data_IF_224416181521
#
_entry.id   IF_224416181521
#
_cell.length_a   1.000
_cell.length_b   1.000
_cell.length_c   1.000
_cell.angle_alpha   90.00
_cell.angle_beta   90.00
_cell.angle_gamma   90.00
#
_symmetry.space_group_name_H-M   'P 1'
#
loop_
_entity.id
_entity.type
_entity.pdbx_description
1 polymer ?
#
# COMPACT_ATOMS: atom_id res chain seq x y z
N UNK A 1 -69.92 -21.43 6.96
CA UNK A 1 -68.37 -21.91 6.74
C UNK A 1 -67.49 -20.38 6.83
N UNK A 2 -66.46 -20.07 7.44
CA UNK A 2 -65.99 -19.13 7.70
C UNK A 2 -64.46 -19.24 6.53
N UNK A 3 -64.50 -18.72 5.15
CA UNK A 3 -62.87 -19.00 4.55
C UNK A 3 -61.96 -18.29 4.98
N UNK A 4 -60.70 -18.41 5.74
CA UNK A 4 -59.95 -17.75 5.64
C UNK A 4 -58.53 -17.80 4.81
N UNK A 5 -58.61 -16.42 4.60
CA UNK A 5 -57.59 -15.34 3.23
C UNK A 5 -56.45 -15.97 3.59
N UNK A 6 -55.26 -17.06 3.81
CA UNK A 6 -54.07 -16.54 3.90
C UNK A 6 -53.10 -15.93 2.88
N UNK A 7 -52.62 -14.89 3.67
CA UNK A 7 -51.82 -13.59 3.24
C UNK A 7 -50.28 -14.73 2.66
N UNK A 8 -49.86 -14.52 1.27
CA UNK A 8 -48.68 -14.93 0.77
C UNK A 8 -47.51 -14.20 1.85
N UNK A 9 -46.63 -14.38 2.26
CA UNK A 9 -45.48 -13.91 2.97
C UNK A 9 -44.57 -13.70 1.97
N UNK A 10 -44.46 -12.37 1.43
CA UNK A 10 -43.07 -12.56 0.48
C UNK A 10 -41.97 -12.35 1.28
N UNK A 11 -41.04 -13.04 0.94
CA UNK A 11 -39.85 -13.37 1.05
C UNK A 11 -38.83 -12.24 0.05
N UNK A 12 -38.42 -10.91 0.46
CA UNK A 12 -37.40 -10.20 -0.54
C UNK A 12 -36.11 -10.23 -0.15
N UNK A 13 -35.66 -11.13 -0.90
CA UNK A 13 -34.07 -11.20 -0.88
C UNK A 13 -33.58 -10.09 -1.83
N UNK A 14 -32.56 -9.64 -0.57
CA UNK A 14 -32.05 -8.53 -0.65
C UNK A 14 -30.64 -9.15 -1.19
N UNK A 15 -31.17 -9.42 -2.96
CA UNK A 15 -29.67 -9.13 -3.94
C UNK A 15 -28.78 -8.84 -3.93
N UNK A 16 -27.53 -8.09 -2.72
CA UNK A 16 -26.66 -7.25 -2.73
C UNK A 16 -25.95 -7.42 -4.14
N UNK A 17 -25.41 -6.67 -4.87
CA UNK A 17 -24.77 -6.46 -5.88
C UNK A 17 -23.68 -6.99 -5.50
N UNK A 18 -23.28 -8.19 -6.15
CA UNK A 18 -21.44 -8.74 -6.01
C UNK A 18 -20.93 -8.16 -7.07
N UNK A 19 -20.36 -7.83 -6.45
CA UNK A 19 -19.07 -6.38 -7.02
C UNK A 19 -18.12 -7.56 -7.61
N UNK A 20 -17.94 -7.97 -8.92
CA UNK A 20 -17.31 -9.15 -9.33
C UNK A 20 -16.39 -8.24 -9.41
N UNK A 21 -15.36 -8.55 -8.34
CA UNK A 21 -13.51 -8.32 -8.54
C UNK A 21 -13.08 -9.08 -9.24
N UNK A 22 -12.57 -8.57 -10.45
CA UNK A 22 -11.54 -9.37 -11.50
C UNK A 22 -10.41 -9.84 -11.08
N UNK A 23 -10.27 -11.24 -11.69
CA UNK A 23 -9.17 -12.20 -11.04
C UNK A 23 -7.80 -11.17 -10.80
N UNK A 24 -7.65 -11.03 -9.39
CA UNK A 24 -6.40 -10.58 -8.78
C UNK A 24 -5.30 -11.39 -9.23
N UNK A 25 -4.36 -11.19 -10.45
CA UNK A 25 -3.20 -11.92 -10.27
C UNK A 25 -2.24 -11.98 -8.82
N UNK A 26 -2.05 -13.40 -8.82
CA UNK A 26 -1.06 -13.68 -7.45
C UNK A 26 0.35 -13.26 -7.46
N UNK A 27 1.25 -13.47 -6.30
CA UNK A 27 2.76 -12.78 -6.60
C UNK A 27 3.38 -13.99 -7.50
N UNK A 28 2.61 -15.21 -7.17
CA UNK A 28 3.42 -16.91 -8.15
C UNK A 28 3.46 -16.31 -9.31
N UNK A 29 1.99 -16.04 -10.05
CA UNK A 29 2.00 -15.45 -11.37
C UNK A 29 2.77 -14.15 -12.31
N UNK A 30 3.07 -13.57 -11.35
CA UNK A 30 3.62 -12.68 -11.68
C UNK A 30 4.90 -12.55 -11.50
N UNK A 31 5.80 -12.94 -10.31
CA UNK A 31 7.15 -13.70 -10.13
C UNK A 31 7.26 -14.68 -10.52
N UNK A 32 6.84 -15.58 -10.67
CA UNK A 32 7.18 -17.20 -10.89
C UNK A 32 7.41 -17.83 -9.80
N UNK A 33 7.14 -17.46 -8.33
CA UNK A 33 7.66 -17.74 -7.13
C UNK A 33 6.06 -16.99 -5.78
N UNK A 34 6.08 -17.35 -5.10
CA UNK A 34 5.17 -16.14 -3.66
C UNK A 34 6.48 -16.10 -3.00
N UNK A 35 5.67 -14.74 -2.48
CA UNK A 35 6.31 -13.98 -1.65
C UNK A 35 6.72 -14.63 -0.54
N UNK A 36 8.16 -14.80 -0.04
CA UNK A 36 8.46 -15.85 1.15
C UNK A 36 9.20 -17.05 0.99
N UNK A 37 8.68 -18.00 -0.73
CA UNK A 37 9.75 -18.88 -1.08
C UNK A 37 10.86 -18.81 -0.51
N UNK A 38 11.62 -19.80 -0.22
CA UNK A 38 13.25 -19.82 0.17
C UNK A 38 14.12 -19.47 -0.90
N UNK A 39 14.98 -19.44 -0.65
CA UNK A 39 15.99 -17.98 -1.71
C UNK A 39 15.41 -17.04 -2.82
N UNK A 40 14.01 -16.65 -2.24
CA UNK A 40 13.32 -15.47 -3.58
C UNK A 40 13.22 -14.42 -2.56
N UNK A 41 13.72 -13.39 -3.72
CA UNK A 41 13.57 -11.89 -2.92
C UNK A 41 13.39 -10.81 -5.03
N UNK A 42 12.22 -10.46 -4.66
CA UNK A 42 12.10 -9.41 -5.83
C UNK A 42 12.74 -7.99 -5.91
N UNK A 43 12.96 -7.68 -6.37
CA UNK A 43 13.52 -6.42 -6.92
C UNK A 43 12.45 -5.55 -7.23
N UNK A 44 12.94 -4.11 -7.35
CA UNK A 44 12.31 -3.07 -7.11
C UNK A 44 11.48 -3.00 -8.71
N UNK A 45 12.37 -3.63 -9.84
CA UNK A 45 11.50 -3.57 -11.28
C UNK A 45 10.37 -4.30 -11.12
N UNK A 46 10.35 -5.46 -10.43
CA UNK A 46 9.31 -6.64 -10.49
C UNK A 46 8.38 -6.15 -9.97
N UNK A 47 8.56 -4.97 -8.74
CA UNK A 47 7.66 -4.96 -7.53
C UNK A 47 6.83 -3.73 -8.52
N UNK A 48 7.44 -3.26 -8.68
CA UNK A 48 6.77 -2.06 -10.21
C UNK A 48 5.84 -2.46 -10.91
N UNK A 49 6.47 -3.72 -11.44
CA UNK A 49 5.35 -4.20 -12.33
C UNK A 49 4.27 -4.97 -12.19
N UNK A 50 4.25 -5.44 -11.10
CA UNK A 50 3.33 -5.84 -10.08
C UNK A 50 2.70 -4.78 -9.55
N UNK A 51 2.70 -3.79 -9.03
CA UNK A 51 1.90 -2.98 -8.19
C UNK A 51 1.17 -2.16 -9.39
N UNK A 52 1.75 -2.13 -10.71
CA UNK A 52 0.70 -1.39 -11.91
C UNK A 52 -0.23 -2.18 -12.47
N UNK A 53 0.38 -4.08 -12.16
CA UNK A 53 -0.27 -4.71 -12.93
C UNK A 53 -1.80 -4.80 -11.65
N UNK A 54 -1.49 -5.05 -10.56
CA UNK A 54 -3.08 -4.63 -9.55
C UNK A 54 -3.67 -3.66 -9.78
N UNK A 55 -3.28 -2.49 -9.69
CA UNK A 55 -3.68 -0.93 -10.22
C UNK A 55 -4.63 -1.01 -11.41
N UNK A 56 -4.30 -1.89 -12.16
CA UNK A 56 -5.09 -2.34 -13.60
C UNK A 56 -6.58 -3.57 -12.78
N UNK A 57 -6.11 -4.47 -12.14
CA UNK A 57 -7.25 -5.26 -11.57
C UNK A 57 -8.19 -5.15 -10.70
N UNK A 58 -7.46 -4.05 -9.73
CA UNK A 58 -8.63 -4.01 -8.46
C UNK A 58 -9.05 -2.50 -8.53
N UNK A 59 -10.30 -2.46 -8.05
CA UNK A 59 -10.96 -1.62 -7.91
C UNK A 59 -11.05 -0.86 -6.36
N UNK A 60 -10.09 -1.52 -5.36
CA UNK A 60 -9.71 -0.85 -3.96
C UNK A 60 -8.03 -0.48 -3.95
N UNK A 61 -7.25 -0.14 -5.52
CA UNK A 61 -6.17 0.27 -5.26
C UNK A 61 -5.63 1.57 -6.11
N UNK A 62 -5.62 2.54 -6.06
CA UNK A 62 -4.79 3.87 -7.25
C UNK A 62 -3.25 3.82 -6.95
N UNK A 63 -2.13 3.48 -7.92
CA UNK A 63 -1.11 3.76 -7.26
C UNK A 63 -0.76 5.16 -7.86
N UNK A 64 0.27 6.08 -7.38
CA UNK A 64 0.45 7.39 -8.04
C UNK A 64 1.95 7.38 -7.57
N UNK A 65 2.66 8.00 -8.43
CA UNK A 65 3.95 8.86 -8.35
C UNK A 65 3.94 9.56 -7.58
N UNK A 66 4.84 9.62 -6.09
CA UNK A 66 5.45 10.87 -5.36
C UNK A 66 6.50 11.44 -5.34
N UNK A 67 7.36 10.79 -6.63
CA UNK A 67 8.41 11.57 -6.95
C UNK A 67 9.41 10.82 -7.87
N UNK A 68 10.58 11.38 -7.79
CA UNK A 68 12.43 10.15 -8.38
C UNK A 68 12.43 9.99 -7.06
N UNK A 69 13.24 8.95 -7.53
CA UNK A 69 14.60 8.56 -6.68
C UNK A 69 16.11 9.07 -6.92
N UNK A 70 16.85 9.10 -6.14
CA UNK A 70 18.09 9.02 -6.21
C UNK A 70 18.62 9.06 -7.78
N UNK A 71 18.54 8.00 -8.32
CA UNK A 71 18.89 6.81 -9.37
C UNK A 71 17.71 7.40 -10.43
N UNK A 72 16.77 7.85 -10.06
CA UNK A 72 16.33 8.37 -11.68
C UNK A 72 14.76 7.41 -11.45
N UNK A 73 14.47 6.47 -10.71
CA UNK A 73 13.05 5.23 -10.37
C UNK A 73 12.26 6.34 -10.21
N UNK A 74 10.99 6.13 -10.45
CA UNK A 74 10.07 6.36 -10.05
C UNK A 74 9.38 5.52 -8.62
N UNK A 75 9.27 6.53 -7.65
CA UNK A 75 8.76 5.80 -6.51
C UNK A 75 7.46 6.17 -6.36
N UNK A 76 7.00 5.05 -5.99
CA UNK A 76 5.08 4.87 -6.17
C UNK A 76 5.09 4.76 -4.53
N UNK A 77 3.50 5.22 -4.81
CA UNK A 77 2.35 5.36 -3.03
C UNK A 77 1.32 4.71 -3.50
N UNK A 78 0.83 3.06 -3.05
CA UNK A 78 -0.26 2.41 -3.28
C UNK A 78 -1.41 2.86 -2.27
N UNK A 79 -2.48 3.83 -2.69
CA UNK A 79 -3.43 3.89 -2.17
C UNK A 79 -4.52 2.45 -2.33
N UNK A 80 -5.04 1.98 -1.15
CA UNK A 80 -5.97 1.12 -0.46
C UNK A 80 -6.88 1.04 0.29
N UNK A 81 -7.91 1.12 -0.43
CA UNK A 81 -9.40 1.39 0.20
C UNK A 81 -10.94 0.63 -0.25
N UNK A 82 -12.15 1.06 0.73
CA UNK A 82 -13.02 0.41 -0.62
C UNK A 82 -12.88 0.78 -1.95
N UNK A 83 -13.68 0.52 -2.47
CA UNK A 83 -14.14 1.15 -3.76
C UNK A 83 -15.11 2.38 -3.88
N UNK A 84 -15.62 2.29 -2.69
CA UNK A 84 -16.83 3.77 -2.54
C UNK A 84 -16.04 4.81 -2.23
N UNK A 85 -14.79 4.37 -1.05
CA UNK A 85 -13.80 5.12 -0.55
C UNK A 85 -13.26 5.97 -1.50
N UNK A 86 -13.14 4.87 -2.76
CA UNK A 86 -11.61 5.43 -3.63
C UNK A 86 -12.38 6.92 -4.40
N UNK A 87 -13.85 6.69 -4.54
CA UNK A 87 -13.88 7.97 -5.09
C UNK A 87 -14.46 9.06 -4.41
N UNK A 88 -13.82 8.89 -2.99
CA UNK A 88 -14.30 10.35 -2.37
C UNK A 88 -12.92 10.37 -1.82
N UNK A 89 -11.73 10.09 -2.23
CA UNK A 89 -10.19 10.60 -1.79
C UNK A 89 -9.77 12.06 -1.28
N UNK A 90 -10.32 12.39 -2.48
CA UNK A 90 -10.25 14.02 -2.12
C UNK A 90 -11.13 14.90 -0.51
N UNK A 91 -12.07 14.33 -0.30
CA UNK A 91 -12.84 14.71 0.72
C UNK A 91 -12.21 13.91 1.60
N UNK A 92 -11.68 12.52 2.43
CA UNK A 92 -11.07 12.25 3.03
C UNK A 92 -9.58 12.85 3.59
N UNK A 93 -9.18 13.12 2.57
CA UNK A 93 -7.65 14.02 2.06
C UNK A 93 -8.13 15.06 3.27
N UNK A 94 -8.95 15.67 2.86
CA UNK A 94 -9.48 17.09 3.22
C UNK A 94 -10.12 17.15 4.83
N UNK A 95 -10.51 15.95 5.13
CA UNK A 95 -10.95 15.85 6.16
C UNK A 95 -9.59 15.57 7.47
N UNK A 96 -8.54 14.81 6.67
CA UNK A 96 -7.74 14.43 7.66
C UNK A 96 -6.83 15.54 7.60
N UNK A 97 -6.35 16.31 6.90
CA UNK A 97 -5.83 17.77 7.16
C UNK A 97 -6.29 18.32 8.01
N UNK A 98 -7.68 18.73 7.90
CA UNK A 98 -8.52 19.46 8.73
C UNK A 98 -8.29 19.14 9.90
N UNK A 99 -8.64 17.93 10.09
CA UNK A 99 -8.29 17.50 11.87
C UNK A 99 -6.70 17.96 12.13
N UNK A 100 -5.54 17.38 11.57
CA UNK A 100 -4.60 17.19 11.78
C UNK A 100 -4.09 18.77 11.68
N UNK A 101 -4.40 19.72 11.54
CA UNK A 101 -3.61 21.21 11.42
C UNK A 101 -4.69 21.94 12.30
N UNK A 102 -6.07 21.46 12.76
CA UNK A 102 -6.94 21.98 13.38
C UNK A 102 -7.29 23.65 13.73
N UNK A 103 -6.53 24.29 12.69
CA UNK A 103 -6.33 25.39 12.45
C UNK A 103 -7.94 25.58 11.66
N UNK A 104 -9.04 26.86 12.65
CA UNK A 104 -10.16 27.47 12.51
C UNK A 104 -11.25 26.47 12.42
N UNK A 105 -10.97 25.39 13.13
CA UNK A 105 -12.08 24.18 13.51
C UNK A 105 -12.69 23.78 15.20
N UNK A 106 -13.94 24.13 15.02
CA UNK A 106 -14.43 24.46 16.69
C UNK A 106 -14.41 22.72 17.30
N UNK A 107 -14.35 22.08 18.18
CA UNK A 107 -14.78 20.70 18.98
C UNK A 107 -15.92 20.04 18.32
N UNK A 108 -17.34 20.77 17.84
CA UNK A 108 -18.28 20.16 17.43
C UNK A 108 -17.65 19.88 16.04
N UNK A 109 -17.07 20.79 15.32
CA UNK A 109 -16.79 20.36 13.63
C UNK A 109 -16.00 19.44 13.98
N UNK A 110 -14.62 18.98 14.68
CA UNK A 110 -14.20 18.10 14.98
C UNK A 110 -14.51 16.75 15.10
N UNK A 111 -15.19 16.69 15.76
CA UNK A 111 -16.10 15.21 15.96
C UNK A 111 -16.85 14.84 15.15
N UNK A 112 -17.73 15.85 14.22
CA UNK A 112 -18.50 15.56 12.60
C UNK A 112 -17.34 15.18 11.91
N UNK A 113 -16.60 15.77 11.28
CA UNK A 113 -15.51 15.67 10.96
C UNK A 113 -14.55 13.97 10.93
N UNK A 114 -14.55 13.93 12.26
CA UNK A 114 -14.26 12.51 12.59
C UNK A 114 -15.15 11.51 12.58
N UNK A 115 -16.35 11.86 12.92
CA UNK A 115 -17.57 10.69 12.56
C UNK A 115 -17.51 10.45 10.98
N UNK A 116 -17.03 11.30 10.36
CA UNK A 116 -17.42 11.30 8.20
C UNK A 116 -15.92 10.87 7.81
N UNK A 117 -14.82 10.67 8.48
CA UNK A 117 -13.76 10.97 8.01
C UNK A 117 -13.46 8.96 8.09
N UNK A 118 -12.30 9.34 7.43
CA UNK A 118 -11.44 7.89 7.40
C UNK A 118 -10.47 8.02 8.55
N UNK A 119 -9.76 6.93 9.38
CA UNK A 119 -8.48 6.61 9.22
C UNK A 119 -7.32 6.54 8.37
N UNK A 120 -5.94 7.36 8.36
CA UNK A 120 -5.19 7.29 7.42
C UNK A 120 -4.06 6.21 8.06
N UNK A 121 -4.08 5.00 7.27
CA UNK A 121 -2.74 4.16 7.92
C UNK A 121 -1.66 4.46 7.02
N UNK A 122 -0.44 4.49 7.50
CA UNK A 122 0.91 4.42 6.44
C UNK A 122 1.94 3.65 6.92
N UNK A 123 1.91 2.39 5.70
CA UNK A 123 2.77 1.81 5.89
C UNK A 123 4.08 1.64 5.30
N UNK A 124 4.83 1.84 5.46
CA UNK A 124 6.46 1.59 4.43
C UNK A 124 7.14 0.65 4.91
N UNK A 125 7.97 0.00 3.80
CA UNK A 125 9.01 -1.28 4.12
C UNK A 125 9.98 -0.96 2.99
N UNK A 126 11.07 -1.34 3.62
CA UNK A 126 12.52 -1.81 2.84
C UNK A 126 12.98 -0.58 2.88
N UNK A 127 13.24 0.27 3.82
CA UNK A 127 14.26 1.79 3.81
C UNK A 127 15.45 1.23 4.01
N UNK A 128 15.87 0.43 4.86
CA UNK A 128 17.25 -0.30 5.09
C UNK A 128 17.39 -1.82 3.99
N UNK A 129 17.40 -1.49 2.84
CA UNK A 129 17.23 -2.26 1.94
C UNK A 129 17.93 -3.74 2.14
N UNK A 130 19.12 -3.97 2.54
CA UNK A 130 19.49 -5.46 3.26
C UNK A 130 18.03 -5.81 4.39
N UNK A 131 17.11 -5.15 4.55
CA UNK A 131 16.63 -5.73 5.76
C UNK A 131 15.24 -6.03 4.96
N UNK A 132 15.52 -7.21 3.97
CA UNK A 132 14.74 -7.48 2.95
C UNK A 132 13.54 -8.10 3.02
N UNK A 133 13.20 -8.57 3.98
CA UNK A 133 11.58 -8.79 4.94
C UNK A 133 10.58 -7.75 4.92
N UNK A 134 11.17 -6.71 5.05
CA UNK A 134 10.55 -5.42 5.08
C UNK A 134 9.61 -5.52 3.43
N UNK A 135 10.73 -4.86 2.53
CA UNK A 135 10.15 -4.70 1.10
C UNK A 135 9.43 -6.09 1.03
N UNK A 136 9.61 -7.16 0.82
CA UNK A 136 8.39 -8.27 0.61
C UNK A 136 7.62 -8.56 1.07
N UNK A 137 7.09 -7.85 2.34
CA UNK A 137 6.37 -8.59 3.20
C UNK A 137 5.54 -7.09 2.94
N UNK A 138 5.95 -5.90 2.50
CA UNK A 138 5.01 -4.88 1.81
C UNK A 138 4.22 -5.37 0.45
N UNK A 139 5.39 -5.80 -0.11
CA UNK A 139 4.07 -6.30 -1.53
C UNK A 139 3.02 -7.59 -1.51
N UNK A 140 3.52 -8.03 -0.23
CA UNK A 140 1.89 -9.17 -0.22
C UNK A 140 1.44 -8.99 0.82
N UNK A 141 1.49 -7.77 1.78
CA UNK A 141 0.13 -6.91 2.20
C UNK A 141 -0.38 -6.32 0.88
N UNK A 142 0.10 -5.30 0.01
CA UNK A 142 -0.77 -5.00 -1.04
C UNK A 142 -1.54 -5.43 -1.85
N UNK A 143 -0.59 -7.11 -2.01
CA UNK A 143 -1.79 -8.27 -2.70
C UNK A 143 -2.71 -8.64 -1.67
N UNK A 144 -2.36 -9.06 -0.46
CA UNK A 144 -4.01 -9.46 0.40
C UNK A 144 -4.88 -8.73 0.23
N UNK A 145 -4.59 -7.38 0.63
CA UNK A 145 -5.64 -5.91 0.84
C UNK A 145 -6.16 -5.95 -0.61
N UNK A 146 -5.91 -6.41 -1.69
CA UNK A 146 -6.47 -5.99 -3.06
C UNK A 146 -6.86 -7.10 -3.68
N UNK A 147 -6.92 -8.29 -2.71
CA UNK A 147 -7.33 -9.73 -3.27
C UNK A 147 -8.36 -10.43 -2.66
N UNK A 148 -8.11 -10.48 -1.03
CA UNK A 148 -9.00 -10.95 -0.21
C UNK A 148 -10.66 -10.30 -0.03
N UNK A 149 -11.70 -10.89 0.22
CA UNK A 149 -13.04 -11.33 0.60
C UNK A 149 -13.51 -11.53 1.62
N UNK A 150 -12.58 -11.66 2.62
CA UNK A 150 -13.33 -12.45 3.70
C UNK A 150 -13.47 -10.54 4.59
N UNK A 151 -14.49 -11.03 5.51
CA UNK A 151 -14.90 -9.92 6.28
C UNK A 151 -14.31 -8.73 6.66
N UNK A 152 -13.85 -9.50 7.43
CA UNK A 152 -12.58 -8.77 8.63
C UNK A 152 -11.42 -7.93 7.70
N UNK A 153 -10.89 -8.26 6.00
CA UNK A 153 -10.23 -7.34 4.84
C UNK A 153 -11.45 -6.43 4.52
N UNK A 154 -12.48 -6.70 4.31
CA UNK A 154 -13.67 -5.33 3.96
C UNK A 154 -13.99 -4.67 4.72
N UNK A 155 -13.98 -5.00 5.77
CA UNK A 155 -13.71 -4.10 7.16
C UNK A 155 -13.11 -2.83 7.45
N UNK A 156 -11.43 -3.65 7.11
CA UNK A 156 -10.99 -2.66 7.08
C UNK A 156 -10.67 -1.51 5.84
N UNK A 157 -10.61 -2.02 4.72
CA UNK A 157 -11.03 -1.55 3.64
C UNK A 157 -12.26 -0.34 3.56
N UNK A 158 -12.99 -0.34 4.37
CA UNK A 158 -14.34 0.23 4.52
C UNK A 158 -13.98 1.39 5.47
N UNK A 159 -13.26 1.46 6.39
CA UNK A 159 -13.06 2.42 7.67
C UNK A 159 -11.94 3.29 7.43
N UNK A 160 -11.13 2.61 6.62
CA UNK A 160 -9.19 3.14 6.71
C UNK A 160 -8.90 3.15 4.91
N UNK A 161 -8.34 4.25 4.97
CA UNK A 161 -7.12 4.51 3.87
C UNK A 161 -6.08 3.90 4.38
N UNK A 162 -5.52 3.29 3.08
CA UNK A 162 -4.02 2.31 3.67
C UNK A 162 -2.98 2.61 2.52
N UNK A 163 -2.02 3.64 3.01
CA UNK A 163 -0.97 3.79 1.97
C UNK A 163 0.19 3.18 2.29
N UNK A 164 0.89 2.47 1.02
CA UNK A 164 1.85 1.86 0.60
C UNK A 164 2.91 2.01 -0.04
N UNK A 165 4.12 2.41 1.19
CA UNK A 165 5.41 2.79 0.00
C UNK A 165 6.47 1.90 0.22
N UNK A 166 7.52 1.71 -0.87
CA UNK A 166 8.36 0.84 -0.39
C UNK A 166 9.57 1.95 -0.35
N UNK A 167 9.91 2.26 0.51
CA UNK A 167 11.04 3.66 1.19
C UNK A 167 12.32 3.90 0.31
N UNK A 168 12.99 2.75 0.31
CA UNK A 168 14.37 2.70 -0.73
C UNK A 168 14.30 1.97 -2.48
N UNK A 169 13.79 2.27 -2.97
CA UNK A 169 13.76 1.56 -4.36
C UNK A 169 14.80 0.84 -5.07
N UNK A 170 15.99 2.43 -4.87
CA UNK A 170 17.32 1.90 -5.20
C UNK A 170 17.81 0.96 -4.59
N UNK A 171 17.87 0.50 -3.30
CA UNK A 171 18.70 -0.36 -2.68
C UNK A 171 18.05 -1.72 -2.63
N UNK A 172 16.37 -1.80 -2.64
CA UNK A 172 15.58 -2.47 -3.34
C UNK A 172 16.21 -3.68 -4.18
N UNK A 173 16.46 -2.66 -5.37
CA UNK A 173 16.75 -2.86 -6.58
C UNK A 173 18.01 -3.37 -6.40
N UNK A 174 18.90 -3.16 -6.02
CA UNK A 174 20.60 -3.56 -6.24
C UNK A 174 20.92 -4.36 -4.95
N UNK A 175 19.63 -4.60 -3.86
CA UNK A 175 20.46 -5.79 -2.63
C UNK A 175 19.68 -6.94 -3.37
N UNK A 176 18.72 -7.38 -3.96
CA UNK A 176 17.82 -8.21 -4.52
C UNK A 176 18.37 -8.86 -5.93
N UNK A 177 19.10 -7.84 -7.25
CA UNK A 177 19.73 -8.25 -7.92
C UNK A 177 20.88 -9.07 -7.61
N UNK A 178 21.45 -8.27 -6.70
CA UNK A 178 23.13 -8.90 -5.90
C UNK A 178 22.59 -10.09 -5.59
N UNK A 179 21.67 -10.73 -4.55
CA UNK A 179 21.23 -11.46 -3.74
C UNK A 179 20.75 -12.61 -5.39
N UNK A 180 19.97 -12.57 -6.12
CA UNK A 180 19.13 -12.99 -6.97
C UNK A 180 20.47 -13.60 -8.03
N UNK A 181 21.36 -12.82 -8.33
CA UNK A 181 22.74 -13.22 -9.43
C UNK A 181 22.84 -14.47 -9.37
N UNK A 182 23.52 -14.97 -8.19
CA UNK A 182 23.90 -16.72 -8.54
C UNK A 182 22.31 -17.60 -8.25
N UNK A 183 23.13 -18.36 -9.40
CA UNK A 183 21.70 -19.72 -9.78
C UNK A 183 21.68 -20.40 -8.66
N UNK A 184 22.36 -21.06 -8.18
CA UNK A 184 22.76 -21.84 -7.39
C UNK A 184 21.97 -21.03 -5.60
N UNK A 185 20.92 -21.51 -5.13
CA UNK A 185 20.52 -20.99 -4.17
C UNK A 185 20.81 -21.09 -2.61
N UNK A 186 21.25 -22.34 -2.78
CA UNK A 186 21.98 -22.66 -1.47
C UNK A 186 23.65 -21.35 -1.64
N UNK A 187 24.37 -21.09 -2.25
CA UNK A 187 24.87 -19.99 -2.97
C UNK A 187 24.54 -18.07 -3.07
N UNK A 188 23.70 -18.02 -2.77
CA UNK A 188 22.89 -16.67 -2.66
C UNK A 188 23.24 -15.97 -1.67
N UNK A 189 23.63 -14.94 -1.65
CA UNK A 189 24.36 -13.99 -0.25
C UNK A 189 24.53 -12.56 -0.97
N UNK A 190 23.79 -12.00 0.34
CA UNK A 190 24.20 -10.42 0.31
C UNK A 190 25.70 -9.71 0.69
N UNK A 191 26.70 -11.24 0.94
CA UNK A 191 27.99 -10.42 1.17
C UNK A 191 28.43 -9.60 0.11
N UNK A 192 29.60 -8.86 0.45
CA UNK A 192 30.45 -7.82 -0.82
C UNK A 192 29.47 -7.37 -1.60
N UNK A 193 28.19 -6.53 -1.09
CA UNK A 193 27.58 -5.83 -1.83
C UNK A 193 28.60 -4.27 -2.60
N UNK A 194 28.37 -4.59 -3.88
CA UNK A 194 29.57 -3.16 -4.65
C UNK A 194 29.15 -1.65 -3.89
N UNK A 195 28.55 -1.87 -3.34
CA UNK A 195 27.82 -0.52 -2.49
C UNK A 195 27.24 -0.61 -1.69
N UNK A 196 27.52 0.81 -0.47
CA UNK A 196 25.87 0.46 -0.05
C UNK A 196 24.39 1.18 -0.57
N UNK A 197 23.62 0.69 -0.07
CA UNK A 197 21.95 0.72 -0.94
C UNK A 197 21.16 1.77 -0.69
N UNK A 198 22.30 2.91 -0.48
CA UNK A 198 21.47 4.33 -0.76
C UNK A 198 22.75 5.48 -1.08
N UNK A 199 22.36 5.75 -2.29
CA UNK A 199 23.48 6.66 -3.10
C UNK A 199 24.33 7.31 -2.63
N UNK A 200 23.68 8.79 -1.69
CA UNK A 200 24.34 9.81 -0.86
C UNK A 200 24.52 9.89 0.76
N UNK A 201 23.86 8.76 1.22
CA UNK A 201 24.16 8.65 2.79
C UNK A 201 24.44 7.13 2.72
N UNK A 202 24.70 6.01 2.42
CA UNK A 202 25.53 5.21 2.04
C UNK A 202 24.25 4.20 3.24
N UNK A 203 24.03 3.98 3.98
CA UNK A 203 22.84 2.95 4.75
C UNK A 203 22.14 3.42 5.55
N UNK A 204 22.15 4.56 5.97
CA UNK A 204 20.80 4.90 7.22
C UNK A 204 20.35 5.89 6.56
N UNK A 205 19.33 6.05 5.90
CA UNK A 205 18.35 6.95 5.40
C UNK A 205 16.98 6.57 6.43
N UNK A 206 17.29 5.82 7.16
CA UNK A 206 16.33 6.48 8.56
C UNK A 206 16.89 7.28 9.34
N UNK A 207 17.77 8.14 9.24
CA UNK A 207 18.21 9.25 10.10
C UNK A 207 18.24 10.55 9.12
N UNK A 208 17.40 10.17 8.31
CA UNK A 208 17.29 11.68 7.49
C UNK A 208 15.49 12.62 7.56
N UNK A 209 15.16 11.30 8.03
CA UNK A 209 13.65 12.10 8.04
C UNK A 209 13.21 13.83 8.44
N UNK A 210 14.12 14.11 9.53
CA UNK A 210 13.95 14.75 10.14
C UNK A 210 15.13 15.95 9.72
N UNK A 211 15.84 15.57 8.28
CA UNK A 211 16.70 16.72 7.84
C UNK A 211 16.17 16.73 6.29
N UNK A 212 15.28 15.80 5.95
CA UNK A 212 14.87 15.37 4.60
C UNK A 212 15.58 16.05 3.38
N UNK A 213 16.82 15.35 3.75
CA UNK A 213 18.02 15.78 2.66
C UNK A 213 17.91 15.04 1.14
N UNK A 214 17.36 13.72 1.41
CA UNK A 214 17.40 12.61 0.46
C UNK A 214 15.81 12.67 -0.12
N UNK A 215 15.63 12.58 -1.71
CA UNK A 215 14.84 12.84 -2.78
C UNK A 215 13.56 11.63 -2.42
N UNK A 216 14.00 10.59 -1.71
CA UNK A 216 13.06 9.96 -1.28
C UNK A 216 12.51 10.03 0.60
N UNK A 217 12.73 10.42 1.05
CA UNK A 217 12.57 10.84 2.29
C UNK A 217 11.45 12.15 2.06
N UNK A 218 12.44 13.07 1.26
CA UNK A 218 11.25 14.30 0.54
C UNK A 218 10.09 13.98 0.13
N UNK A 219 10.13 12.99 -0.51
CA UNK A 219 8.55 12.53 -1.10
C UNK A 219 7.78 12.01 -0.18
N UNK A 220 8.44 11.11 0.77
CA UNK A 220 8.08 10.31 1.90
C UNK A 220 7.14 11.47 2.93
N UNK A 221 7.72 12.42 3.33
CA UNK A 221 7.62 13.74 3.96
C UNK A 221 6.38 14.60 3.69
N UNK A 222 6.73 14.60 2.18
CA UNK A 222 5.58 15.37 1.98
C UNK A 222 4.29 14.70 1.85
N UNK A 223 4.06 13.78 1.38
CA UNK A 223 2.79 12.27 1.80
C UNK A 223 2.15 12.70 3.19
N UNK A 224 3.42 12.49 4.30
CA UNK A 224 2.94 12.36 5.69
C UNK A 224 2.84 13.34 6.56
N UNK A 225 3.43 14.09 5.76
CA UNK A 225 3.37 15.74 6.94
C UNK A 225 2.84 17.20 5.83
N UNK A 226 1.94 16.52 4.79
CA UNK A 226 1.59 17.70 3.80
C UNK A 226 0.06 17.55 3.23
N UNK A 227 0.22 16.17 2.86
CA UNK A 227 -1.01 15.71 1.99
C UNK A 227 -1.75 14.85 2.85
N UNK A 228 -1.73 14.31 3.31
CA UNK A 228 -2.66 12.65 4.17
C UNK A 228 -2.35 12.90 5.60
N UNK A 229 -1.56 13.43 5.70
CA UNK A 229 -1.54 13.08 7.28
C UNK A 229 -1.77 12.36 8.09
N UNK A 230 -1.02 10.76 7.87
CA UNK A 230 -1.76 9.30 8.71
C UNK A 230 -1.76 9.83 10.20
N UNK A 231 -2.95 9.08 10.65
CA UNK A 231 -2.88 9.21 12.07
C UNK A 231 -3.69 7.88 12.61
#
# INVERSE_FOLDING_TARGET
MRHRALLPLALFFFVLPAFSQKKITSPKEALGFNIGDDYQVANYTQLESYWKKLATESDRMKLVDIGKTAEGRTHYMAIITSPENQKNLQKYKDIARRLALAEGVTEAQAHDLAQTGKAVVWIDGGLHATETVGSQQLMETVYQLVSRNDPETLRILNDDIVLCVLANPDGQELVANWYMREKDPLKRSMTNLPRLYQKYIGHDDNRDFFLSSQVETTNMNRQMAIEWFPR
#
